data_IF_733675736958
#
_entry.id   IF_733675736958
#
_cell.length_a   1.000
_cell.length_b   1.000
_cell.length_c   1.000
_cell.angle_alpha   90.00
_cell.angle_beta   90.00
_cell.angle_gamma   90.00
#
_symmetry.space_group_name_H-M   'P 1'
#
loop_
_entity.id
_entity.type
_entity.pdbx_description
1 polymer ?
#
# COMPACT_ATOMS: atom_id res chain seq x y z
N UNK A 1 -19.46 24.82 62.04
CA UNK A 1 -20.33 24.87 60.98
C UNK A 1 -19.37 24.67 59.44
N UNK A 2 -19.52 22.95 59.16
CA UNK A 2 -19.12 22.58 58.21
C UNK A 2 -19.80 22.38 57.19
N UNK A 3 -19.75 23.13 55.92
CA UNK A 3 -20.78 23.52 54.60
C UNK A 3 -19.84 21.99 54.12
N UNK A 4 -20.73 21.55 53.20
CA UNK A 4 -20.21 20.39 52.35
C UNK A 4 -20.57 20.98 50.88
N UNK A 5 -19.28 20.52 49.91
CA UNK A 5 -19.80 21.15 48.60
C UNK A 5 -19.55 19.53 48.02
N UNK A 6 -20.73 19.13 47.48
CA UNK A 6 -21.02 17.68 46.86
C UNK A 6 -20.65 18.32 45.34
N UNK A 7 -19.79 17.55 45.02
CA UNK A 7 -19.14 18.01 43.21
C UNK A 7 -20.41 17.38 42.45
N UNK A 8 -20.87 17.26 41.59
CA UNK A 8 -21.87 16.44 40.49
C UNK A 8 -20.83 16.14 39.40
N UNK A 9 -20.80 14.56 39.66
CA UNK A 9 -20.42 14.73 38.01
C UNK A 9 -21.17 14.18 36.89
N UNK A 10 -21.57 14.88 36.33
CA UNK A 10 -22.48 14.55 35.06
C UNK A 10 -21.48 13.72 34.26
N UNK A 11 -21.88 12.63 33.91
CA UNK A 11 -20.66 11.79 32.95
C UNK A 11 -21.40 11.80 31.94
N UNK A 12 -20.85 11.89 30.98
CA UNK A 12 -21.15 12.66 29.10
C UNK A 12 -21.25 11.08 28.85
N UNK A 13 -22.00 10.44 28.66
CA UNK A 13 -22.40 9.94 27.97
C UNK A 13 -22.36 9.59 26.11
N UNK A 14 -21.37 9.79 25.38
CA UNK A 14 -21.41 9.47 24.16
C UNK A 14 -21.69 8.33 23.96
N UNK A 15 -23.06 7.90 23.33
CA UNK A 15 -23.63 6.82 23.09
C UNK A 15 -23.01 6.86 21.46
N UNK A 16 -22.17 5.65 21.60
CA UNK A 16 -21.74 5.28 20.54
C UNK A 16 -22.84 4.43 19.60
N UNK A 17 -23.61 5.25 18.54
CA UNK A 17 -24.58 4.20 18.07
C UNK A 17 -23.91 3.36 16.80
N UNK A 18 -24.49 2.12 17.14
CA UNK A 18 -23.82 1.02 16.39
C UNK A 18 -24.67 1.32 14.55
N UNK A 19 -23.65 1.67 13.64
CA UNK A 19 -23.75 1.89 12.35
C UNK A 19 -24.78 0.78 11.35
N UNK A 20 -25.64 1.38 11.05
CA UNK A 20 -26.67 0.30 10.82
C UNK A 20 -26.03 -0.91 9.52
N UNK A 21 -26.22 -2.07 9.54
CA UNK A 21 -25.91 -3.33 9.10
C UNK A 21 -26.45 -3.32 8.05
N UNK A 22 -25.57 -3.30 6.84
CA UNK A 22 -25.83 -3.37 5.32
C UNK A 22 -26.09 -4.56 5.25
N UNK A 23 -27.28 -4.41 4.41
CA UNK A 23 -28.32 -5.35 3.59
C UNK A 23 -27.26 -6.25 2.85
N UNK A 24 -27.47 -7.37 2.85
CA UNK A 24 -26.78 -8.34 1.94
C UNK A 24 -27.39 -8.66 0.38
N UNK A 25 -27.01 -7.23 -0.12
CA UNK A 25 -27.25 -7.65 -1.24
C UNK A 25 -26.41 -8.14 -2.49
N UNK A 26 -27.41 -9.32 -3.21
CA UNK A 26 -27.06 -10.43 -3.75
C UNK A 26 -26.41 -9.19 -5.45
N UNK A 27 -26.50 -8.05 -5.39
CA UNK A 27 -25.56 -7.10 -6.22
C UNK A 27 -24.28 -7.12 -6.41
N UNK A 28 -23.35 -7.25 -7.42
CA UNK A 28 -21.98 -6.73 -6.92
C UNK A 28 -21.66 -5.65 -6.18
N UNK A 29 -20.72 -5.18 -5.48
CA UNK A 29 -21.23 -4.12 -4.40
C UNK A 29 -20.94 -2.80 -5.76
N UNK A 30 -21.71 -2.32 -5.66
CA UNK A 30 -21.52 -0.71 -6.51
C UNK A 30 -20.24 0.17 -5.64
N UNK A 31 -19.30 0.42 -6.54
CA UNK A 31 -17.84 1.14 -6.02
C UNK A 31 -18.89 2.37 -5.12
N UNK A 32 -18.10 2.54 -4.09
CA UNK A 32 -18.38 3.54 -2.79
C UNK A 32 -18.06 4.60 -3.34
N UNK A 33 -18.27 5.57 -4.20
CA UNK A 33 -18.48 6.99 -4.12
C UNK A 33 -17.66 7.66 -3.20
N UNK A 34 -18.49 8.08 -1.74
CA UNK A 34 -17.73 8.32 -0.71
C UNK A 34 -16.16 8.43 -0.43
N UNK A 35 -16.18 6.75 -0.23
CA UNK A 35 -14.67 6.00 0.13
C UNK A 35 -13.65 6.08 -1.20
N UNK A 36 -14.29 6.36 -2.41
CA UNK A 36 -13.62 6.60 -4.00
C UNK A 36 -13.31 8.17 -3.52
N UNK A 37 -14.11 9.36 -3.48
CA UNK A 37 -13.47 10.53 -3.37
C UNK A 37 -12.69 10.82 -2.14
N UNK A 38 -12.67 10.38 -1.45
CA UNK A 38 -11.59 10.31 -0.38
C UNK A 38 -10.29 9.28 -0.86
N UNK A 39 -10.01 8.61 -1.37
CA UNK A 39 -8.97 8.26 -2.53
C UNK A 39 -8.23 8.97 -2.78
N UNK A 40 -9.11 10.01 -4.13
CA UNK A 40 -9.18 10.98 -4.98
C UNK A 40 -8.03 11.89 -4.06
N UNK A 41 -8.75 12.30 -3.15
CA UNK A 41 -8.11 13.67 -2.16
C UNK A 41 -6.73 13.17 -1.94
N UNK A 42 -6.73 12.27 -1.48
CA UNK A 42 -5.56 11.47 -0.84
C UNK A 42 -4.35 11.22 -1.63
N UNK A 43 -4.72 10.91 -2.80
CA UNK A 43 -3.58 10.67 -3.90
C UNK A 43 -3.07 11.40 -4.58
N UNK A 44 -4.40 12.77 -5.15
CA UNK A 44 -4.30 13.64 -5.29
C UNK A 44 -3.01 14.63 -4.88
N UNK A 45 -2.62 14.70 -3.97
CA UNK A 45 -1.78 15.52 -3.14
C UNK A 45 -0.17 14.34 -3.53
N UNK A 46 0.13 13.77 -3.77
CA UNK A 46 1.07 13.12 -4.30
C UNK A 46 1.06 12.33 -5.72
N UNK A 47 2.24 13.01 -6.58
CA UNK A 47 2.24 12.50 -8.21
C UNK A 47 2.92 11.29 -8.38
N UNK A 48 2.67 10.51 -7.48
CA UNK A 48 3.69 9.28 -7.20
C UNK A 48 3.08 8.16 -7.41
N UNK A 49 1.40 8.44 -7.24
CA UNK A 49 0.62 7.15 -6.95
C UNK A 49 -0.41 7.51 -8.26
N UNK A 50 0.01 6.35 -9.43
CA UNK A 50 -0.54 5.87 -10.22
C UNK A 50 -2.59 5.60 -9.85
N UNK A 51 -2.65 4.87 -9.08
CA UNK A 51 -3.76 4.02 -8.47
C UNK A 51 -3.79 3.88 -7.44
N UNK A 52 -4.75 3.83 -6.55
CA UNK A 52 -5.35 3.53 -5.55
C UNK A 52 -6.31 2.84 -5.55
N UNK A 53 -6.45 1.15 -5.41
CA UNK A 53 -7.75 0.47 -5.16
C UNK A 53 -7.97 0.13 -3.79
N UNK A 54 -9.34 -0.34 -3.53
CA UNK A 54 -9.39 -0.96 -2.45
C UNK A 54 -10.43 -2.67 -3.13
N UNK A 55 -9.96 -3.69 -2.82
CA UNK A 55 -10.63 -4.66 -3.30
C UNK A 55 -11.31 -5.53 -1.84
N UNK A 56 -12.39 -6.22 -2.03
CA UNK A 56 -12.91 -6.68 -0.99
C UNK A 56 -12.66 -8.41 -0.78
N UNK A 57 -12.58 -9.01 0.04
CA UNK A 57 -12.06 -10.76 -0.26
C UNK A 57 -12.39 -12.03 -1.28
N UNK A 58 -13.07 -11.22 -1.93
CA UNK A 58 -13.40 -12.02 -3.72
C UNK A 58 -12.95 -10.89 -4.53
N UNK A 59 -12.12 -10.38 -4.21
CA UNK A 59 -11.65 -9.20 -5.05
C UNK A 59 -12.56 -8.34 -5.78
N UNK A 60 -13.31 -7.91 -5.54
CA UNK A 60 -14.76 -7.17 -5.93
C UNK A 60 -13.77 -5.76 -5.87
N UNK A 61 -13.64 -4.99 -6.51
CA UNK A 61 -13.23 -3.43 -6.60
C UNK A 61 -14.60 -2.60 -5.65
N UNK A 62 -14.37 -2.33 -4.52
CA UNK A 62 -14.90 -1.49 -3.75
C UNK A 62 -14.74 -0.29 -4.04
N UNK A 63 -13.34 0.81 -4.29
CA UNK A 63 -12.89 2.10 -4.21
C UNK A 63 -12.07 2.22 -4.98
N UNK A 64 -11.65 2.59 -6.12
CA UNK A 64 -10.38 3.09 -7.02
C UNK A 64 -10.83 4.23 -8.07
N UNK A 65 -9.32 4.98 -7.48
CA UNK A 65 -8.98 6.14 -8.70
C UNK A 65 -9.29 5.90 -9.93
N UNK A 66 -9.10 4.78 -10.56
CA UNK A 66 -9.17 4.44 -11.81
C UNK A 66 -10.91 3.67 -12.23
N UNK A 67 -11.24 4.50 -12.54
CA UNK A 67 -12.61 4.08 -12.95
C UNK A 67 -13.17 3.22 -14.09
N UNK A 68 -11.71 2.95 -15.06
CA UNK A 68 -11.43 1.93 -16.23
C UNK A 68 -11.30 0.37 -15.37
N UNK A 69 -10.52 0.68 -14.28
CA UNK A 69 -10.49 -0.43 -13.72
C UNK A 69 -10.90 -1.38 -13.58
N UNK A 70 -11.07 -2.76 -13.88
CA UNK A 70 -11.83 -3.97 -14.21
C UNK A 70 -12.51 -4.40 -12.94
N UNK A 71 -13.71 -4.77 -12.62
CA UNK A 71 -14.40 -4.56 -11.36
C UNK A 71 -13.65 -5.89 -10.52
N UNK A 72 -13.21 -7.12 -11.47
CA UNK A 72 -12.95 -8.31 -10.30
C UNK A 72 -11.14 -7.74 -10.55
N UNK A 73 -9.97 -8.20 -9.15
CA UNK A 73 -9.50 -8.42 -9.25
C UNK A 73 -8.46 -9.46 -8.60
N UNK A 74 -9.29 -10.22 -8.24
CA UNK A 74 -8.88 -11.40 -7.66
C UNK A 74 -7.66 -12.56 -8.94
N UNK A 75 -7.82 -12.59 -9.35
CA UNK A 75 -6.90 -13.19 -10.79
C UNK A 75 -5.33 -12.50 -10.59
N UNK A 76 -5.16 -11.08 -9.98
CA UNK A 76 -3.72 -10.21 -9.66
C UNK A 76 -3.15 -10.25 -8.77
N UNK A 77 -1.41 -10.43 -8.88
CA UNK A 77 -1.11 -11.17 -8.21
C UNK A 77 -1.25 -10.38 -7.11
N UNK A 78 -0.77 -8.90 -7.11
CA UNK A 78 -0.64 -7.93 -5.97
C UNK A 78 -2.11 -8.22 -4.92
N UNK A 79 -3.09 -9.21 -5.36
CA UNK A 79 -4.15 -8.93 -4.53
C UNK A 79 -4.21 -10.45 -4.16
N UNK A 80 -3.78 -11.80 -4.96
CA UNK A 80 -3.41 -12.71 -4.31
C UNK A 80 -2.44 -12.77 -3.29
N UNK A 81 -1.33 -12.03 -3.46
CA UNK A 81 -0.39 -12.75 -2.37
C UNK A 81 -0.76 -11.65 -1.08
N UNK A 82 -1.12 -10.35 -1.17
CA UNK A 82 -1.73 -9.67 0.09
C UNK A 82 -3.12 -9.90 0.51
N UNK A 83 -4.15 -10.65 -0.04
CA UNK A 83 -5.09 -10.89 0.75
C UNK A 83 -4.43 -12.77 2.00
N UNK A 84 -3.32 -13.23 1.44
CA UNK A 84 -2.92 -14.09 2.35
C UNK A 84 -1.60 -13.93 3.20
N UNK A 85 -1.37 -12.74 3.20
CA UNK A 85 0.08 -12.01 3.86
C UNK A 85 -0.85 -11.87 5.80
N UNK A 86 0.43 -11.62 6.40
CA UNK A 86 0.32 -11.82 7.56
C UNK A 86 -0.27 -10.64 7.60
N UNK A 87 -1.34 -10.49 9.00
CA UNK A 87 -1.40 -8.67 9.99
C UNK A 87 0.19 -8.10 9.71
N UNK A 88 -0.34 -6.49 9.61
CA UNK A 88 1.17 -6.07 9.17
C UNK A 88 2.07 -6.52 8.72
N UNK A 89 1.76 -7.21 7.68
CA UNK A 89 2.94 -7.02 6.55
C UNK A 89 2.35 -6.70 4.96
N UNK A 90 3.20 -6.29 4.10
CA UNK A 90 3.01 -5.71 2.39
C UNK A 90 3.72 -6.69 1.88
N UNK A 91 2.86 -6.99 0.52
CA UNK A 91 3.36 -7.66 -0.59
C UNK A 91 3.85 -6.14 -1.48
N UNK A 92 4.94 -5.94 -1.95
CA UNK A 92 5.83 -5.21 -3.13
C UNK A 92 5.97 -5.92 -3.97
N UNK A 93 5.75 -5.64 -5.39
CA UNK A 93 6.02 -6.12 -6.31
C UNK A 93 7.23 -5.64 -7.45
N UNK A 94 8.02 -6.37 -7.99
CA UNK A 94 8.93 -5.60 -8.64
C UNK A 94 8.74 -4.51 -9.38
N UNK A 95 9.39 -3.82 -9.94
CA UNK A 95 9.34 -2.78 -11.08
C UNK A 95 9.07 -3.05 -12.26
N UNK A 96 8.11 -2.71 -13.28
CA UNK A 96 7.43 -2.99 -14.12
C UNK A 96 7.26 -2.09 -14.77
N UNK A 97 7.22 -2.06 -16.62
CA UNK A 97 7.23 -0.89 -17.41
C UNK A 97 5.07 -0.96 -17.05
N UNK A 98 4.52 -0.16 -16.72
CA UNK A 98 3.25 -0.22 -17.75
C UNK A 98 2.83 0.57 -18.99
N UNK A 99 2.31 0.10 -19.67
CA UNK A 99 1.72 0.98 -21.10
C UNK A 99 0.62 1.40 -20.97
N UNK A 100 -0.04 1.41 -19.96
CA UNK A 100 -1.03 2.32 -19.73
C UNK A 100 -0.92 3.55 -19.07
N UNK A 101 0.03 3.68 -18.67
CA UNK A 101 0.81 4.97 -17.53
C UNK A 101 1.83 5.39 -18.44
N UNK A 102 2.57 4.88 -19.39
CA UNK A 102 3.94 4.51 -20.29
C UNK A 102 4.74 4.75 -19.27
N UNK A 103 5.32 4.35 -18.00
CA UNK A 103 6.00 4.66 -17.04
C UNK A 103 6.48 3.12 -16.06
N UNK A 104 7.34 3.19 -15.65
CA UNK A 104 8.14 2.08 -14.58
C UNK A 104 7.32 2.43 -13.37
N UNK A 105 6.60 1.37 -13.12
CA UNK A 105 5.63 1.20 -11.72
C UNK A 105 5.51 -0.18 -10.55
N UNK A 106 5.62 -0.39 -9.58
CA UNK A 106 5.17 -1.04 -8.65
C UNK A 106 4.06 -0.83 -8.27
N UNK A 107 3.86 -2.06 -7.01
CA UNK A 107 2.46 -2.32 -6.66
C UNK A 107 3.07 -2.48 -4.96
N UNK A 108 2.20 -2.17 -3.85
CA UNK A 108 2.58 -1.99 -2.73
C UNK A 108 1.14 -2.40 -2.20
N UNK A 109 1.09 -3.51 -2.15
CA UNK A 109 -0.71 -4.40 -1.42
C UNK A 109 -0.66 -4.63 0.11
N UNK A 110 -1.76 -4.21 0.97
CA UNK A 110 -1.68 -3.98 2.12
C UNK A 110 -3.07 -4.69 2.13
N UNK A 111 -3.13 -5.93 3.40
CA UNK A 111 -4.33 -6.19 3.55
C UNK A 111 -5.28 -5.74 4.89
N UNK A 112 -6.39 -5.31 4.63
CA UNK A 112 -7.33 -4.59 5.67
C UNK A 112 -7.54 -5.69 6.28
N UNK A 113 -7.44 -5.69 7.72
CA UNK A 113 -7.76 -6.30 8.67
C UNK A 113 -8.71 -5.91 9.67
N UNK A 114 -9.93 -6.73 9.81
CA UNK A 114 -10.99 -6.49 11.04
C UNK A 114 -10.46 -6.56 12.43
N UNK A 115 -9.81 -5.51 13.03
CA UNK A 115 -9.20 -5.42 14.85
C UNK A 115 -10.08 -6.66 15.31
N UNK A 116 -11.62 -6.47 15.42
CA UNK A 116 -12.35 -7.56 16.11
C UNK A 116 -12.66 -8.93 16.07
N UNK A 117 -12.66 -9.45 14.88
CA UNK A 117 -12.68 -10.67 13.97
C UNK A 117 -11.07 -11.08 13.76
N UNK A 118 -10.19 -10.22 13.80
CA UNK A 118 -8.31 -10.47 13.44
C UNK A 118 -8.46 -11.43 11.98
N UNK A 119 -9.26 -10.72 11.02
CA UNK A 119 -9.50 -11.44 9.91
C UNK A 119 -9.02 -10.23 8.61
N UNK A 120 -8.52 -10.90 7.51
CA UNK A 120 -8.67 -10.11 6.66
C UNK A 120 -9.72 -9.79 6.03
N UNK A 121 -10.31 -8.67 5.77
CA UNK A 121 -11.33 -8.01 5.03
C UNK A 121 -11.19 -7.98 3.85
N UNK A 122 -10.40 -7.37 3.25
CA UNK A 122 -9.76 -6.65 1.65
C UNK A 122 -8.35 -6.83 2.04
N UNK A 123 -8.24 -5.59 0.62
CA UNK A 123 -6.46 -5.00 0.34
C UNK A 123 -6.54 -3.83 -0.24
N UNK A 124 -6.37 -3.23 0.14
CA UNK A 124 -5.30 -2.19 -0.73
C UNK A 124 -4.36 -2.18 -1.14
N UNK A 125 -4.48 -1.45 -2.76
CA UNK A 125 -3.12 -1.37 -3.70
C UNK A 125 -2.74 -0.66 -3.93
N UNK A 126 -1.38 0.04 -3.97
CA UNK A 126 -0.94 1.04 -4.43
C UNK A 126 0.12 0.69 -5.78
N UNK A 127 -0.93 1.81 -6.40
CA UNK A 127 0.06 1.64 -7.69
C UNK A 127 1.23 3.05 -8.17
N UNK A 128 2.63 2.59 -7.51
CA UNK A 128 3.42 3.20 -7.83
C UNK A 128 4.15 3.97 -8.74
N UNK A 129 4.61 4.75 -8.94
CA UNK A 129 5.94 5.59 -10.13
C UNK A 129 6.81 5.17 -9.52
N UNK A 130 7.82 4.29 -9.99
CA UNK A 130 9.20 3.94 -9.86
C UNK A 130 9.73 5.76 -9.47
N UNK A 131 9.95 6.63 -9.87
CA UNK A 131 10.22 7.84 -9.40
C UNK A 131 10.73 7.87 -7.81
N UNK A 132 9.49 7.87 -7.23
CA UNK A 132 9.50 8.03 -6.05
C UNK A 132 10.69 6.99 -5.07
N UNK A 133 11.01 5.94 -5.63
CA UNK A 133 12.09 5.58 -5.09
C UNK A 133 13.87 5.68 -5.43
N UNK A 134 13.41 6.37 -6.65
CA UNK A 134 14.57 7.55 -7.21
C UNK A 134 14.60 8.43 -6.12
N UNK A 135 13.85 9.57 -6.08
CA UNK A 135 13.72 10.63 -5.25
C UNK A 135 14.39 10.04 -3.65
N UNK A 136 14.16 9.54 -3.06
CA UNK A 136 14.26 8.42 -2.07
C UNK A 136 16.06 7.72 -1.97
N UNK A 137 16.50 7.10 -2.94
CA UNK A 137 18.01 6.73 -3.00
C UNK A 137 18.86 7.50 -3.41
N UNK A 138 18.47 8.67 -4.74
CA UNK A 138 19.36 9.41 -5.27
C UNK A 138 20.18 10.02 -4.08
N UNK A 139 19.67 10.91 -3.03
CA UNK A 139 20.15 11.64 -2.11
C UNK A 139 20.83 10.94 -1.10
N UNK A 140 20.95 9.81 -1.10
CA UNK A 140 21.63 9.20 -0.46
C UNK A 140 23.34 9.01 -0.38
N UNK A 141 24.31 9.89 0.10
CA UNK A 141 25.78 9.98 -0.39
C UNK A 141 26.12 9.38 0.89
N UNK A 142 27.32 7.83 0.60
CA UNK A 142 28.26 7.30 1.01
C UNK A 142 29.36 8.06 0.94
N UNK A 143 30.19 9.29 2.27
CA UNK A 143 31.54 9.54 2.02
C UNK A 143 31.28 10.40 0.43
N UNK A 144 32.95 10.14 0.06
CA UNK A 144 33.08 11.69 -0.95
C UNK A 144 32.38 10.84 -2.50
N UNK A 145 32.61 9.79 -2.74
CA UNK A 145 32.24 8.95 -3.36
C UNK A 145 31.72 7.67 -3.68
N UNK A 146 31.01 7.78 -2.54
CA UNK A 146 30.01 6.49 -2.35
C UNK A 146 28.45 6.64 -2.79
N UNK A 147 27.47 6.04 -3.01
CA UNK A 147 26.46 6.31 -3.29
C UNK A 147 25.69 5.02 -2.59
N UNK A 148 24.35 5.06 -2.65
CA UNK A 148 23.41 4.24 -2.73
C UNK A 148 22.80 3.84 -3.63
N UNK A 149 22.27 1.95 -3.80
CA UNK A 149 21.63 1.59 -5.25
C UNK A 149 20.61 0.89 -4.42
N UNK A 150 19.59 0.46 -5.09
CA UNK A 150 18.10 -0.50 -4.98
C UNK A 150 18.92 -1.63 -5.83
N UNK A 151 18.54 -2.21 -5.58
CA UNK A 151 18.96 -3.74 -5.92
C UNK A 151 16.77 -4.46 -5.70
N UNK A 152 16.60 -5.35 -6.85
CA UNK A 152 15.76 -6.08 -6.84
C UNK A 152 16.37 -7.70 -5.76
N UNK A 153 15.82 -8.87 -5.89
CA UNK A 153 15.88 -10.06 -4.55
C UNK A 153 17.06 -10.66 -5.71
N UNK A 154 16.85 -10.45 -6.74
CA UNK A 154 18.24 -11.19 -7.42
C UNK A 154 19.51 -10.38 -7.34
N UNK A 155 19.64 -9.17 -7.31
CA UNK A 155 20.85 -8.42 -7.27
C UNK A 155 21.16 -7.30 -8.43
N UNK A 156 19.77 -7.21 -9.23
CA UNK A 156 19.63 -6.37 -10.68
C UNK A 156 19.64 -5.18 -10.14
N UNK A 157 20.19 -4.28 -10.47
CA UNK A 157 19.98 -2.73 -9.92
C UNK A 157 18.58 -1.99 -10.75
N UNK A 158 17.71 -1.47 -9.59
CA UNK A 158 16.54 -0.97 -10.08
C UNK A 158 17.21 0.36 -10.29
N UNK A 159 17.53 1.30 -9.40
CA UNK A 159 18.31 2.36 -9.29
C UNK A 159 19.70 2.41 -8.72
N UNK A 160 20.42 3.09 -9.56
CA UNK A 160 21.76 3.85 -9.49
C UNK A 160 21.95 4.86 -9.89
N UNK A 161 22.36 5.73 -9.09
CA UNK A 161 22.85 7.44 -9.71
C UNK A 161 23.94 7.26 -10.46
N UNK A 162 24.84 6.30 -10.71
CA UNK A 162 25.78 6.69 -11.03
C UNK A 162 26.03 5.57 -12.49
N UNK A 163 25.73 4.78 -13.03
CA UNK A 163 25.25 3.67 -13.91
C UNK A 163 23.89 3.27 -14.62
N UNK A 164 23.69 2.97 -15.64
CA UNK A 164 22.49 2.43 -16.10
C UNK A 164 22.06 1.14 -15.66
N UNK A 165 21.33 0.59 -15.53
CA UNK A 165 21.01 -0.33 -14.70
C UNK A 165 21.53 -2.01 -15.49
N UNK A 166 21.82 -1.96 -16.89
CA UNK A 166 22.56 -2.63 -17.62
C UNK A 166 23.86 -2.95 -17.06
N UNK A 167 24.24 -1.97 -16.93
CA UNK A 167 25.78 -1.68 -16.41
C UNK A 167 26.60 -1.79 -15.38
N UNK A 168 25.77 -2.86 -14.39
CA UNK A 168 25.77 -3.06 -12.90
C UNK A 168 24.91 -4.14 -12.66
N UNK A 169 25.96 -5.52 -12.98
CA UNK A 169 25.63 -6.78 -12.04
C UNK A 169 26.72 -7.32 -11.32
N UNK A 170 25.20 -7.35 -10.17
CA UNK A 170 26.27 -7.51 -8.64
C UNK A 170 26.91 -9.09 -8.54
N UNK A 171 27.52 -9.60 -8.83
CA UNK A 171 28.37 -10.62 -8.80
C UNK A 171 27.56 -11.19 -7.34
N UNK A 172 27.26 -12.54 -7.94
CA UNK A 172 26.53 -13.59 -7.12
C UNK A 172 27.38 -13.69 -5.60
N UNK A 173 28.68 -13.68 -6.08
CA UNK A 173 29.46 -13.83 -4.54
C UNK A 173 29.45 -12.55 -3.35
N UNK A 174 29.07 -11.29 -4.09
CA UNK A 174 28.82 -10.60 -2.95
C UNK A 174 27.46 -10.33 -2.66
N UNK A 175 26.55 -10.73 -3.38
CA UNK A 175 25.12 -11.30 -3.45
C UNK A 175 24.84 -12.06 -1.69
N UNK A 176 25.31 -13.31 -1.94
CA UNK A 176 25.49 -14.16 -1.39
C UNK A 176 26.21 -13.60 0.19
N UNK A 177 26.62 -12.81 0.36
CA UNK A 177 27.42 -11.74 1.51
C UNK A 177 26.31 -10.51 1.83
N UNK A 178 25.58 -10.08 1.26
CA UNK A 178 24.61 -9.14 1.23
C UNK A 178 23.35 -10.28 1.97
N UNK A 179 23.65 -11.12 3.02
CA UNK A 179 22.24 -11.64 3.88
C UNK A 179 21.92 -10.83 4.30
N UNK A 180 20.15 -9.93 4.25
CA UNK A 180 19.80 -9.40 4.68
C UNK A 180 19.42 -11.08 5.82
N UNK A 181 19.98 -10.33 6.87
CA UNK A 181 19.03 -10.92 8.54
C UNK A 181 17.97 -10.49 8.24
N UNK A 182 17.10 -11.34 7.64
CA UNK A 182 15.39 -11.17 7.57
C UNK A 182 15.10 -11.40 9.22
N UNK A 183 14.59 -10.55 9.71
CA UNK A 183 13.69 -10.74 11.38
C UNK A 183 12.83 -11.78 11.41
#
# INVERSE_FOLDING_TARGET
VLANHQADATADKTQHQPSPAHPKSNNPPAVDQDTTSYLHEWAGESRHYVRVTIADRQGQVVASTDPRLPPQQAGEVWWREAIQAAPGTSYVSNVTFDPQVNDMVFHVAVPIVDDTRQATIGVVDLLIRRNLLTQMILPIQIGNTGHAMLLDTQGTPLICPVLPPTAHLIPSALMNRLTLDRP
#
